data_IF_383323350816
#
_entry.id   IF_383323350816
#
_cell.length_a   1.000
_cell.length_b   1.000
_cell.length_c   1.000
_cell.angle_alpha   90.00
_cell.angle_beta   90.00
_cell.angle_gamma   90.00
#
_symmetry.space_group_name_H-M   'P 1'
#
loop_
_entity.id
_entity.type
_entity.pdbx_description
1 polymer ?
#
# COMPACT_ATOMS: atom_id res chain seq x y z
N UNK A 1 55.36 -14.02 47.03
CA UNK A 1 54.02 -14.00 46.57
C UNK A 1 53.57 -12.90 46.40
N UNK A 2 53.36 -12.02 45.81
CA UNK A 2 52.55 -10.92 45.77
C UNK A 2 51.13 -11.14 46.13
N UNK A 3 50.40 -10.09 47.61
CA UNK A 3 49.16 -10.49 47.75
C UNK A 3 48.33 -9.16 46.55
N UNK A 4 47.43 -10.13 45.93
CA UNK A 4 46.29 -9.33 44.99
C UNK A 4 45.58 -8.16 46.02
N UNK A 5 45.92 -6.73 45.97
CA UNK A 5 45.18 -6.24 46.25
C UNK A 5 43.63 -5.77 46.18
N UNK A 6 42.46 -5.81 46.81
CA UNK A 6 41.25 -5.36 46.24
C UNK A 6 41.34 -4.24 45.31
N UNK A 7 41.65 -3.45 45.15
CA UNK A 7 41.66 -2.46 43.97
C UNK A 7 42.26 -3.17 42.57
N UNK A 8 43.14 -4.38 42.53
CA UNK A 8 43.22 -4.91 41.44
C UNK A 8 42.08 -5.78 41.39
N UNK A 9 41.39 -6.56 42.33
CA UNK A 9 40.65 -7.00 41.62
C UNK A 9 39.09 -6.29 41.46
N UNK A 10 39.18 -5.22 41.87
CA UNK A 10 38.15 -4.16 41.40
C UNK A 10 38.23 -4.27 39.96
N UNK A 11 39.80 -3.69 39.09
CA UNK A 11 39.79 -3.62 38.09
C UNK A 11 39.90 -4.77 37.48
N UNK A 12 39.88 -6.01 37.58
CA UNK A 12 39.86 -6.70 36.85
C UNK A 12 38.35 -7.34 36.37
N UNK A 13 37.42 -6.92 37.15
CA UNK A 13 36.23 -7.21 37.48
C UNK A 13 35.66 -6.48 36.79
N UNK A 14 36.04 -4.74 36.53
CA UNK A 14 35.68 -3.67 35.31
C UNK A 14 35.91 -4.29 33.94
N UNK A 15 37.27 -4.54 34.19
CA UNK A 15 37.80 -4.96 32.58
C UNK A 15 36.99 -6.26 32.15
N UNK A 16 36.26 -6.81 33.21
CA UNK A 16 35.61 -8.30 32.62
C UNK A 16 34.52 -7.92 32.09
N UNK A 17 33.90 -7.13 32.91
CA UNK A 17 32.36 -6.77 32.45
C UNK A 17 32.30 -5.79 31.64
N UNK A 18 33.42 -4.95 31.05
CA UNK A 18 33.72 -3.97 30.04
C UNK A 18 33.85 -5.08 28.65
N UNK A 19 34.98 -6.39 28.76
CA UNK A 19 34.55 -7.19 27.79
C UNK A 19 33.45 -7.73 27.57
N UNK A 20 32.78 -8.09 28.44
CA UNK A 20 31.07 -8.95 28.18
C UNK A 20 30.22 -8.19 27.90
N UNK A 21 30.22 -6.63 27.95
CA UNK A 21 29.24 -6.10 27.43
C UNK A 21 29.72 -5.74 26.07
N UNK A 22 31.14 -5.31 25.52
CA UNK A 22 31.33 -5.36 24.25
C UNK A 22 30.92 -6.47 23.52
N UNK A 23 31.62 -7.82 24.10
CA UNK A 23 30.86 -9.28 23.69
C UNK A 23 29.49 -9.29 23.15
N UNK A 24 28.64 -8.81 24.12
CA UNK A 24 27.40 -8.71 23.97
C UNK A 24 26.76 -7.82 23.00
N UNK A 25 27.63 -6.73 22.97
CA UNK A 25 27.11 -5.53 21.86
C UNK A 25 27.63 -6.20 20.72
N UNK A 26 28.60 -7.16 20.13
CA UNK A 26 28.70 -7.41 18.62
C UNK A 26 27.86 -8.41 18.84
N UNK A 27 27.45 -9.12 19.26
CA UNK A 27 26.21 -10.36 18.91
C UNK A 27 25.33 -10.17 19.01
N UNK A 28 24.39 -9.16 19.26
CA UNK A 28 23.38 -8.63 19.52
C UNK A 28 23.35 -7.79 18.15
N UNK A 29 24.03 -6.57 18.20
CA UNK A 29 24.23 -6.09 16.95
C UNK A 29 24.55 -7.04 15.69
N UNK A 30 23.38 -7.37 14.82
CA UNK A 30 23.22 -7.94 14.00
C UNK A 30 24.59 -6.83 12.79
N UNK A 31 25.81 -6.76 13.14
CA UNK A 31 26.50 -5.70 12.88
C UNK A 31 27.20 -6.83 11.58
N UNK A 32 26.78 -7.43 10.43
CA UNK A 32 27.19 -8.02 9.40
C UNK A 32 27.98 -6.73 8.75
N UNK A 33 29.22 -7.30 8.97
CA UNK A 33 30.72 -5.92 8.86
C UNK A 33 30.96 -6.69 7.39
N UNK A 34 29.98 -6.30 6.04
CA UNK A 34 30.55 -6.98 4.63
C UNK A 34 29.27 -6.91 4.20
N UNK A 35 29.90 -5.95 2.36
CA UNK A 35 28.64 -5.65 2.21
C UNK A 35 27.82 -7.44 1.53
N UNK A 36 26.42 -7.06 1.94
CA UNK A 36 25.94 -8.60 1.45
C UNK A 36 25.81 -8.74 -0.09
N UNK A 37 26.58 -10.50 -0.40
CA UNK A 37 26.42 -10.50 -1.54
C UNK A 37 24.98 -10.52 -2.15
N UNK A 38 25.15 -9.80 -3.08
CA UNK A 38 23.87 -9.41 -4.01
C UNK A 38 24.41 -8.81 -5.12
N UNK A 39 23.11 -8.31 -6.19
CA UNK A 39 23.32 -7.05 -6.93
C UNK A 39 22.29 -5.91 -6.50
N UNK A 40 22.18 -4.70 -6.91
CA UNK A 40 21.28 -3.69 -6.62
C UNK A 40 20.43 -3.45 -7.92
N UNK A 41 18.82 -3.66 -7.58
CA UNK A 41 18.20 -2.97 -8.19
C UNK A 41 17.63 -2.06 -7.91
N UNK A 42 16.88 -0.54 -8.64
CA UNK A 42 16.23 0.64 -8.32
C UNK A 42 14.74 0.17 -8.33
N UNK A 43 14.30 0.81 -7.90
CA UNK A 43 12.66 1.06 -7.86
C UNK A 43 12.07 2.43 -7.75
N UNK A 44 11.37 3.26 -8.75
CA UNK A 44 11.00 4.39 -9.00
C UNK A 44 9.26 4.30 -8.53
N UNK A 45 9.72 5.20 -7.00
CA UNK A 45 7.73 4.90 -6.71
C UNK A 45 7.61 6.86 -6.29
N UNK A 46 6.04 7.37 -6.35
CA UNK A 46 5.65 8.22 -6.45
C UNK A 46 5.87 8.99 -4.94
N UNK A 47 5.26 7.81 -4.20
CA UNK A 47 5.22 7.83 -2.78
C UNK A 47 5.94 6.92 -1.75
N UNK A 48 7.03 7.05 -0.92
CA UNK A 48 7.50 5.72 -0.39
C UNK A 48 7.50 6.08 1.33
N UNK A 49 6.59 7.13 1.46
CA UNK A 49 6.21 7.10 2.93
C UNK A 49 5.86 5.67 3.92
N UNK A 50 6.18 5.65 4.97
CA UNK A 50 6.94 4.48 5.98
C UNK A 50 7.43 3.39 5.30
N UNK A 51 8.38 3.50 4.21
CA UNK A 51 9.36 2.60 3.97
C UNK A 51 10.78 3.16 4.43
N UNK A 52 11.53 2.36 5.05
CA UNK A 52 12.50 2.18 5.88
C UNK A 52 13.86 1.73 5.18
N UNK A 53 15.09 1.98 5.03
CA UNK A 53 16.15 1.61 5.49
C UNK A 53 16.43 0.11 5.71
N UNK A 54 16.96 -0.85 5.10
CA UNK A 54 16.38 -2.81 5.58
C UNK A 54 15.71 -2.73 5.80
N UNK A 55 14.23 -2.63 4.91
CA UNK A 55 13.20 -3.00 4.86
C UNK A 55 13.19 -3.93 4.31
N UNK A 56 12.41 -4.93 4.40
CA UNK A 56 12.86 -6.43 3.84
C UNK A 56 12.18 -6.34 1.90
N UNK A 57 13.11 -6.86 1.49
CA UNK A 57 12.10 -7.23 -0.03
C UNK A 57 12.10 -8.72 -0.81
N UNK A 58 10.61 -8.82 -0.64
CA UNK A 58 9.61 -9.95 -0.45
C UNK A 58 9.31 -10.62 -2.16
N UNK A 59 8.95 -11.57 -2.28
CA UNK A 59 8.96 -11.88 -3.56
C UNK A 59 7.67 -13.47 -3.13
N UNK A 60 6.65 -13.55 -3.37
CA UNK A 60 5.94 -14.70 -3.36
C UNK A 60 5.79 -14.72 -1.86
N UNK A 61 5.70 -13.85 -0.89
CA UNK A 61 6.08 -13.59 0.25
C UNK A 61 7.49 -14.02 1.10
N UNK A 62 8.36 -14.39 -0.02
CA UNK A 62 9.15 -14.90 0.70
C UNK A 62 10.63 -13.98 0.53
N UNK A 63 11.35 -13.67 1.91
CA UNK A 63 12.33 -12.36 1.68
C UNK A 63 13.25 -12.67 0.47
N UNK A 64 13.48 -12.31 -0.11
CA UNK A 64 14.98 -12.03 -1.32
C UNK A 64 16.05 -11.15 -1.25
N UNK A 65 15.67 -9.90 -0.66
CA UNK A 65 16.43 -9.00 -0.51
C UNK A 65 16.02 -7.72 0.95
N UNK A 66 16.81 -6.70 0.74
CA UNK A 66 16.13 -5.57 1.83
C UNK A 66 17.10 -4.68 0.80
N UNK A 67 15.71 -3.35 1.38
CA UNK A 67 15.84 -1.81 1.34
C UNK A 67 17.30 -1.58 1.51
N UNK A 68 18.43 -0.69 0.63
CA UNK A 68 19.59 -0.24 1.18
C UNK A 68 19.94 1.18 0.72
N UNK A 69 19.26 2.31 0.24
CA UNK A 69 18.97 3.49 -0.34
C UNK A 69 17.51 4.08 -0.58
N UNK A 70 17.11 4.73 0.22
CA UNK A 70 16.13 5.60 -0.59
C UNK A 70 16.46 7.03 -0.83
N UNK A 71 16.49 7.95 -1.86
CA UNK A 71 16.68 9.23 -2.53
C UNK A 71 15.59 9.49 -3.10
N UNK A 72 15.79 10.61 -3.02
CA UNK A 72 14.89 11.80 -4.01
C UNK A 72 15.54 11.91 -5.28
N UNK A 73 14.90 11.84 -6.69
CA UNK A 73 15.28 11.91 -7.76
C UNK A 73 14.11 12.60 -8.53
N UNK A 74 14.43 14.05 -8.74
CA UNK A 74 13.47 14.91 -9.34
C UNK A 74 12.30 14.86 -8.14
N UNK A 75 11.16 14.02 -8.79
CA UNK A 75 10.19 14.82 -8.19
C UNK A 75 9.38 12.77 -7.96
N UNK A 76 10.55 12.16 -7.47
CA UNK A 76 9.95 10.56 -7.45
C UNK A 76 10.75 10.18 -6.22
N UNK A 77 10.76 8.69 -5.80
CA UNK A 77 11.45 8.37 -4.92
C UNK A 77 12.12 7.46 -5.61
N UNK A 78 13.76 7.09 -5.50
CA UNK A 78 14.21 6.36 -5.78
C UNK A 78 14.86 5.15 -5.14
N UNK A 79 14.67 3.68 -5.13
CA UNK A 79 14.74 2.94 -4.02
C UNK A 79 15.63 1.95 -4.13
N UNK A 80 16.85 2.20 -3.82
CA UNK A 80 17.83 1.15 -4.15
C UNK A 80 17.39 -0.64 -3.38
N UNK A 81 17.37 -1.18 -4.14
CA UNK A 81 17.21 -2.68 -3.62
C UNK A 81 18.21 -3.57 -3.79
N UNK A 82 19.22 -4.38 -2.62
CA UNK A 82 19.57 -5.05 -2.60
C UNK A 82 19.31 -6.61 -2.53
N UNK A 83 19.25 -7.34 -3.69
CA UNK A 83 18.70 -8.78 -4.04
C UNK A 83 19.56 -10.08 -3.74
N UNK A 84 19.44 -11.22 -3.39
CA UNK A 84 20.25 -11.96 -3.47
C UNK A 84 20.77 -12.39 -4.70
N UNK A 85 22.01 -13.43 -4.56
CA UNK A 85 22.80 -13.37 -6.06
C UNK A 85 21.56 -14.54 -6.58
N UNK A 86 21.18 -15.51 -6.16
CA UNK A 86 20.77 -16.61 -6.37
C UNK A 86 19.09 -16.25 -6.90
N UNK A 87 18.62 -15.14 -6.91
CA UNK A 87 17.22 -14.39 -7.62
C UNK A 87 17.43 -13.92 -8.54
N UNK A 88 16.72 -14.09 -9.52
CA UNK A 88 17.06 -13.41 -10.84
C UNK A 88 15.65 -12.81 -11.39
N UNK A 89 15.68 -11.25 -11.33
CA UNK A 89 14.78 -10.71 -11.53
C UNK A 89 14.37 -10.24 -13.41
N UNK A 90 13.16 -10.22 -13.88
CA UNK A 90 13.22 -9.98 -15.45
C UNK A 90 13.17 -8.76 -15.42
N UNK A 91 13.18 -8.01 -16.41
CA UNK A 91 12.85 -6.50 -16.89
C UNK A 91 11.35 -6.26 -16.72
N UNK A 92 10.64 -6.67 -16.93
CA UNK A 92 8.98 -6.43 -16.90
C UNK A 92 8.40 -6.89 -15.81
N UNK A 93 9.15 -6.95 -14.47
CA UNK A 93 9.02 -7.15 -13.00
C UNK A 93 8.03 -6.11 -12.47
N UNK A 94 7.55 -5.52 -11.40
CA UNK A 94 6.70 -4.81 -11.16
C UNK A 94 7.18 -4.83 -9.41
N UNK A 95 7.18 -3.89 -8.46
CA UNK A 95 7.65 -3.56 -7.89
C UNK A 95 6.35 -2.51 -6.94
N UNK A 96 6.10 -3.43 -5.94
CA UNK A 96 5.35 -2.37 -5.06
C UNK A 96 5.46 -2.46 -3.88
N UNK A 97 5.40 -1.20 -2.72
CA UNK A 97 5.00 -1.29 -1.27
C UNK A 97 3.95 -1.91 -0.67
N UNK A 98 4.28 -2.75 0.07
CA UNK A 98 2.54 -3.32 0.73
C UNK A 98 3.19 -2.86 2.65
N UNK A 99 2.25 -3.43 3.12
CA UNK A 99 2.23 -3.59 4.74
C UNK A 99 1.92 -4.86 4.89
N UNK A 100 2.89 -5.37 6.47
CA UNK A 100 2.36 -6.96 6.12
C UNK A 100 1.31 -7.36 7.07
N UNK A 101 0.52 -5.86 7.61
CA UNK A 101 -0.79 -5.52 8.20
C UNK A 101 -1.24 -4.00 8.23
N UNK A 102 -2.41 -4.16 8.54
CA UNK A 102 -2.86 -2.72 8.64
C UNK A 102 -1.82 -1.69 9.44
N UNK A 103 -1.42 -2.15 10.05
CA UNK A 103 -0.86 -1.03 10.82
C UNK A 103 0.82 -1.41 10.94
N UNK A 104 1.27 -2.79 10.67
CA UNK A 104 2.40 -3.37 9.99
C UNK A 104 3.29 -2.30 9.33
N UNK A 105 5.05 -2.97 9.25
CA UNK A 105 6.40 -2.35 8.67
C UNK A 105 5.98 -2.77 7.69
N UNK A 106 6.24 -1.48 6.67
CA UNK A 106 6.14 -1.62 5.49
C UNK A 106 7.55 -2.34 4.67
N UNK A 107 7.48 -3.12 3.83
CA UNK A 107 8.26 -3.93 2.72
C UNK A 107 8.23 -3.49 1.27
N UNK A 108 9.22 -4.22 0.76
CA UNK A 108 9.00 -4.28 -1.01
C UNK A 108 7.96 -5.31 -1.43
N UNK A 109 7.30 -5.49 -1.85
CA UNK A 109 6.80 -6.56 -3.00
C UNK A 109 7.46 -6.82 -4.37
N UNK A 110 8.86 -7.55 -4.51
CA UNK A 110 8.76 -7.97 -5.99
C UNK A 110 7.49 -8.86 -6.81
N UNK A 111 7.51 -8.20 -7.94
CA UNK A 111 6.34 -8.94 -8.66
C UNK A 111 6.93 -9.89 -10.23
N UNK A 112 7.34 -10.55 -9.79
CA UNK A 112 7.81 -11.59 -11.25
C UNK A 112 6.93 -11.59 -12.45
N UNK A 113 7.80 -10.69 -13.77
CA UNK A 113 7.16 -10.45 -14.70
C UNK A 113 7.02 -11.54 -15.51
N UNK A 114 7.38 -11.55 -17.09
CA UNK A 114 6.80 -13.27 -17.99
C UNK A 114 7.79 -12.93 -19.24
N UNK A 115 8.56 -11.89 -18.69
CA UNK A 115 10.11 -11.66 -19.82
C UNK A 115 10.81 -12.82 -19.87
N UNK A 116 11.51 -12.79 -21.01
CA UNK A 116 12.95 -13.44 -21.06
C UNK A 116 14.45 -12.97 -20.49
N UNK A 117 13.97 -11.34 -20.79
CA UNK A 117 15.71 -10.90 -20.10
C UNK A 117 15.32 -10.49 -18.51
N UNK A 118 16.66 -10.29 -18.42
CA UNK A 118 16.51 -10.34 -16.93
C UNK A 118 17.78 -8.72 -16.51
N UNK A 119 16.77 -8.54 -15.31
CA UNK A 119 17.66 -7.45 -14.98
C UNK A 119 18.86 -7.50 -14.25
N UNK A 120 19.62 -6.28 -15.01
CA UNK A 120 20.96 -6.21 -14.81
C UNK A 120 21.68 -5.12 -13.26
N UNK A 121 23.03 -5.22 -12.36
CA UNK A 121 22.85 -4.35 -11.52
C UNK A 121 22.89 -2.87 -12.07
N UNK A 122 22.37 -2.18 -11.25
CA UNK A 122 21.83 -0.93 -11.36
C UNK A 122 20.41 -0.45 -11.98
N UNK A 123 19.97 -1.49 -12.97
CA UNK A 123 18.76 -1.36 -13.74
C UNK A 123 17.70 -1.13 -12.99
N UNK A 124 16.37 0.33 -13.42
CA UNK A 124 15.87 0.44 -12.92
C UNK A 124 14.35 0.04 -12.75
N UNK A 125 13.48 -0.59 -12.14
CA UNK A 125 11.77 -0.88 -12.67
C UNK A 125 11.28 0.21 -12.19
N UNK A 126 10.70 0.52 -13.60
CA UNK A 126 9.44 2.06 -13.47
C UNK A 126 8.37 1.38 -13.26
N UNK A 127 7.69 -0.04 -12.93
CA UNK A 127 6.30 -0.46 -13.01
C UNK A 127 6.49 -0.41 -11.58
N UNK A 128 6.05 0.80 -10.67
CA UNK A 128 5.94 0.88 -9.65
C UNK A 128 4.31 1.09 -8.81
N UNK A 129 3.98 0.34 -7.82
CA UNK A 129 2.56 0.66 -6.96
C UNK A 129 2.78 1.43 -5.40
N UNK A 130 2.62 1.99 -5.82
CA UNK A 130 2.70 2.94 -4.28
C UNK A 130 1.67 2.56 -3.53
N UNK A 131 1.79 2.41 -2.16
CA UNK A 131 0.65 1.98 -1.45
C UNK A 131 -0.50 3.17 -1.29
N UNK A 132 -1.47 3.04 -1.63
CA UNK A 132 -2.99 4.22 -0.93
C UNK A 132 -2.81 4.46 0.27
N UNK A 133 -2.09 5.93 0.70
CA UNK A 133 -2.02 6.23 2.02
C UNK A 133 -3.66 6.02 2.97
N UNK A 134 -3.24 5.91 4.08
CA UNK A 134 -4.81 5.79 4.76
C UNK A 134 -5.29 7.49 4.62
N UNK A 135 -4.85 8.53 4.40
CA UNK A 135 -5.59 9.83 4.07
C UNK A 135 -5.85 9.90 2.63
N UNK A 136 -5.38 9.05 1.55
CA UNK A 136 -5.70 8.98 0.32
C UNK A 136 -7.69 8.73 0.06
N UNK A 137 -7.16 7.24 1.34
CA UNK A 137 -8.54 6.30 1.31
C UNK A 137 -9.86 7.27 1.77
N UNK A 138 -9.01 8.04 2.82
CA UNK A 138 -10.07 8.99 4.25
C UNK A 138 -10.66 10.05 2.66
N UNK A 139 -9.46 10.77 2.02
CA UNK A 139 -10.06 11.70 0.96
C UNK A 139 -11.33 10.99 -0.08
N UNK A 140 -10.62 10.19 -0.37
CA UNK A 140 -12.02 9.32 -1.55
C UNK A 140 -13.35 9.26 -0.76
N UNK A 141 -13.04 8.73 0.27
CA UNK A 141 -14.35 8.43 1.37
C UNK A 141 -15.10 9.95 1.71
N UNK A 142 -14.38 10.73 1.71
CA UNK A 142 -14.87 12.15 1.30
C UNK A 142 -15.52 12.38 0.26
N UNK A 143 -14.79 12.55 -0.76
CA UNK A 143 -15.56 13.11 -2.14
C UNK A 143 -16.85 12.20 -2.22
N UNK A 144 -16.66 10.90 -2.05
CA UNK A 144 -17.72 10.24 -1.91
C UNK A 144 -18.82 10.26 -1.25
N UNK A 145 -18.95 10.74 -0.24
CA UNK A 145 -19.86 11.43 1.02
C UNK A 145 -20.41 12.62 0.58
N UNK A 146 -19.73 13.42 -0.38
CA UNK A 146 -19.88 14.50 -1.17
C UNK A 146 -20.57 14.30 -2.12
N UNK A 147 -20.14 13.85 -2.91
CA UNK A 147 -21.14 12.90 -4.23
C UNK A 147 -22.21 12.58 -3.81
N UNK A 148 -22.65 11.60 -2.42
CA UNK A 148 -23.87 11.02 -2.20
C UNK A 148 -24.58 12.23 -1.63
N UNK A 149 -23.85 13.26 -0.69
CA UNK A 149 -24.67 14.28 -0.52
C UNK A 149 -25.06 15.26 -1.34
N UNK A 150 -24.45 15.88 -2.80
CA UNK A 150 -25.00 16.11 -3.67
C UNK A 150 -26.44 15.60 -4.64
N UNK A 151 -25.82 14.12 -4.58
CA UNK A 151 -27.25 13.37 -5.43
C UNK A 151 -28.45 13.34 -4.89
N UNK A 152 -28.00 13.24 -2.84
CA UNK A 152 -29.63 13.62 -2.16
C UNK A 152 -30.08 14.94 -2.00
N UNK A 153 -29.13 15.56 -1.97
CA UNK A 153 -29.91 17.11 -2.43
C UNK A 153 -30.84 17.45 -3.32
N UNK A 154 -29.79 17.27 -4.44
CA UNK A 154 -30.99 17.13 -5.84
C UNK A 154 -32.29 16.20 -6.09
N UNK A 155 -32.43 15.04 -5.52
CA UNK A 155 -33.32 14.15 -4.87
C UNK A 155 -34.45 14.77 -3.92
N UNK A 156 -33.86 15.43 -3.36
CA UNK A 156 -34.87 16.00 -2.27
C UNK A 156 -35.39 17.07 -2.86
N UNK A 157 -34.76 18.14 -3.72
CA UNK A 157 -35.34 19.07 -4.38
C UNK A 157 -36.09 18.72 -5.84
N UNK A 158 -35.92 17.82 -6.67
CA UNK A 158 -36.70 17.31 -7.61
C UNK A 158 -37.73 16.65 -7.01
N UNK A 159 -37.78 15.74 -6.13
CA UNK A 159 -38.81 15.05 -5.41
C UNK A 159 -39.73 15.69 -4.63
N UNK A 160 -38.89 15.92 -3.80
CA UNK A 160 -39.74 16.23 -2.01
C UNK A 160 -40.46 17.88 -2.30
N UNK A 161 -40.46 18.35 -3.68
CA UNK A 161 -41.17 19.19 -3.89
C UNK A 161 -42.72 19.37 -4.26
N UNK A 162 -43.50 19.83 -3.64
CA UNK A 162 -45.04 19.55 -3.48
C UNK A 162 -45.81 19.82 -5.05
N UNK A 163 -44.83 20.68 -5.94
CA UNK A 163 -45.12 20.67 -7.24
C UNK A 163 -45.12 19.39 -7.56
N UNK A 164 -43.67 18.25 -7.77
CA UNK A 164 -43.35 17.48 -8.13
C UNK A 164 -44.55 16.26 -7.57
N UNK A 165 -44.61 16.10 -6.86
CA UNK A 165 -45.19 15.29 -5.80
C UNK A 165 -46.79 15.28 -6.93
N UNK A 166 -47.59 16.66 -6.74
CA UNK A 166 -48.70 16.96 -7.62
C UNK A 166 -48.66 16.49 -8.97
N UNK A 167 -47.32 17.06 -9.66
CA UNK A 167 -47.50 16.46 -10.76
C UNK A 167 -46.90 14.60 -11.32
N UNK A 168 -46.47 14.35 -10.34
CA UNK A 168 -46.33 12.79 -10.52
C UNK A 168 -47.69 12.07 -10.24
N UNK A 169 -48.30 12.81 -9.23
CA UNK A 169 -49.72 12.13 -9.07
C UNK A 169 -50.76 12.42 -9.88
N UNK A 170 -50.90 13.53 -10.97
CA UNK A 170 -51.41 13.68 -12.05
C UNK A 170 -51.24 12.92 -12.79
N UNK A 171 -49.69 12.26 -13.37
CA UNK A 171 -49.08 11.48 -14.27
C UNK A 171 -50.09 10.33 -14.00
N UNK A 172 -49.84 9.63 -12.34
CA UNK A 172 -50.10 8.55 -12.11
C UNK A 172 -52.12 8.69 -12.23
N UNK A 173 -52.60 9.56 -12.34
CA UNK A 173 -54.40 9.69 -12.45
C UNK A 173 -54.45 9.69 -14.19
N UNK A 174 -54.05 10.35 -14.85
CA UNK A 174 -53.89 10.34 -16.40
C UNK A 174 -53.55 8.82 -16.82
N UNK A 175 -53.25 7.86 -16.44
CA UNK A 175 -52.38 7.10 -16.63
C UNK A 175 -53.64 5.74 -16.13
N UNK A 176 -54.14 5.98 -15.34
CA UNK A 176 -54.72 5.06 -14.35
C UNK A 176 -56.56 5.44 -15.47
N UNK A 177 -57.02 6.62 -15.58
CA UNK A 177 -58.12 6.70 -16.66
C UNK A 177 -57.76 6.88 -18.05
N UNK A 178 -56.98 6.57 -18.94
CA UNK A 178 -56.30 5.95 -20.06
C UNK A 178 -56.45 4.71 -19.93
N UNK A 179 -56.00 3.95 -18.93
CA UNK A 179 -56.32 2.71 -18.71
C UNK A 179 -57.61 2.06 -18.54
N UNK A 180 -58.66 2.66 -18.31
CA UNK A 180 -59.70 2.76 -17.27
C UNK A 180 -60.43 2.87 -19.09
N UNK A 181 -60.46 3.88 -19.99
CA UNK A 181 -60.26 3.88 -21.12
C UNK A 181 -60.43 2.72 -21.74
N UNK A 182 -58.98 2.53 -22.19
CA UNK A 182 -58.31 1.33 -23.40
C UNK A 182 -59.36 -0.03 -22.61
N UNK A 183 -59.41 -0.05 -21.35
CA UNK A 183 -60.43 -1.59 -20.91
C UNK A 183 -61.97 -1.51 -21.55
N UNK A 184 -62.52 -0.14 -21.29
CA UNK A 184 -63.59 0.07 -21.57
C UNK A 184 -64.13 0.18 -23.31
N UNK A 185 -62.92 0.33 -23.76
CA UNK A 185 -63.09 0.49 -25.77
C UNK A 185 -62.61 -1.37 -25.52
N UNK A 186 -61.70 -1.87 -25.19
CA UNK A 186 -61.61 -3.48 -24.80
C UNK A 186 -62.98 -4.55 -24.60
N UNK A 187 -63.82 -3.77 -23.58
CA UNK A 187 -64.69 -4.68 -23.61
C UNK A 187 -66.01 -4.08 -24.58
N UNK A 188 -66.24 -3.48 -25.47
CA UNK A 188 -66.96 -2.54 -25.83
C UNK A 188 -66.76 -3.08 -27.18
N UNK A 189 -65.43 -3.63 -27.47
CA UNK A 189 -65.22 -4.10 -29.02
C UNK A 189 -65.39 -5.84 -28.70
N UNK A 190 -65.25 -6.23 -27.80
CA UNK A 190 -65.60 -7.73 -27.58
C UNK A 190 -66.75 -8.06 -27.70
N UNK A 191 -67.96 -7.13 -27.10
CA UNK A 191 -69.57 -7.78 -27.74
C UNK A 191 -70.27 -7.26 -28.92
N UNK A 192 -68.97 -6.78 -29.71
CA UNK A 192 -69.76 -6.73 -31.37
C UNK A 192 -69.35 -7.21 -31.98
#
# INVERSE_FOLDING_TARGET
MQKITTEVKIGIFVVVAAALLGYMTFKIGDFKFGREKGYVVNGSFENVSGLYIKAPVKMAGVTVGAVETINLDDSKARVGMRIRPDVKIRKDSLVAIKSESLLGEKYVELIQGKEKELLKEGDTIYKSVSVADLDSLITQLYNIAEDVRSVSGFFRETFGSRDTKDTVKDIMKNLRDLTENLANLTERNSEA
#
